data_IF_907908922204
#
_entry.id   IF_907908922204
#
_cell.length_a   1.000
_cell.length_b   1.000
_cell.length_c   1.000
_cell.angle_alpha   90.00
_cell.angle_beta   90.00
_cell.angle_gamma   90.00
#
_symmetry.space_group_name_H-M   'P 1'
#
loop_
_entity.id
_entity.type
_entity.pdbx_description
1 polymer ?
#
# COMPACT_ATOMS: atom_id res chain seq x y z
N UNK A 1 11.45 -49.47 -29.88
CA UNK A 1 11.37 -49.16 -28.31
C UNK A 1 11.07 -50.60 -27.73
N UNK A 2 11.67 -51.46 -27.78
CA UNK A 2 11.11 -52.79 -26.71
C UNK A 2 11.17 -52.78 -25.23
N UNK A 3 10.00 -53.63 -25.15
CA UNK A 3 9.66 -53.74 -23.92
C UNK A 3 10.41 -54.97 -22.66
N UNK A 4 11.49 -55.56 -23.94
CA UNK A 4 12.07 -56.45 -23.31
C UNK A 4 13.23 -56.04 -22.48
N UNK A 5 13.58 -54.35 -22.83
CA UNK A 5 14.73 -54.03 -21.62
C UNK A 5 14.33 -53.94 -20.57
N UNK A 6 14.98 -54.07 -19.32
CA UNK A 6 14.57 -54.49 -18.31
C UNK A 6 14.42 -53.18 -17.70
N UNK A 7 15.41 -51.89 -18.03
CA UNK A 7 15.16 -50.34 -17.66
C UNK A 7 13.55 -50.10 -17.94
N UNK A 8 13.41 -50.17 -19.02
CA UNK A 8 12.02 -50.09 -19.51
C UNK A 8 10.85 -50.61 -18.71
N UNK A 9 11.13 -51.77 -18.16
CA UNK A 9 10.06 -52.51 -17.91
C UNK A 9 9.81 -52.05 -16.28
N UNK A 10 10.68 -51.50 -15.74
CA UNK A 10 11.26 -51.01 -14.07
C UNK A 10 10.88 -49.60 -14.59
N UNK A 11 10.92 -48.67 -15.51
CA UNK A 11 10.15 -47.33 -15.65
C UNK A 11 8.84 -47.23 -16.04
N UNK A 12 8.09 -47.95 -16.44
CA UNK A 12 6.61 -48.43 -17.14
C UNK A 12 5.59 -48.04 -15.70
N UNK A 13 5.95 -48.54 -14.78
CA UNK A 13 5.31 -48.44 -13.43
C UNK A 13 5.00 -47.05 -12.73
N UNK A 14 6.40 -46.37 -12.69
CA UNK A 14 6.30 -44.55 -12.55
C UNK A 14 5.73 -43.99 -13.14
N UNK A 15 6.13 -44.08 -14.61
CA UNK A 15 5.62 -43.43 -16.04
C UNK A 15 4.05 -43.66 -15.75
N UNK A 16 3.56 -44.81 -15.54
CA UNK A 16 1.93 -44.80 -15.76
C UNK A 16 1.39 -44.06 -14.61
N UNK A 17 2.34 -44.05 -13.36
CA UNK A 17 1.71 -43.28 -12.34
C UNK A 17 1.46 -42.06 -12.39
N UNK A 18 2.24 -41.52 -12.94
CA UNK A 18 2.31 -40.11 -13.16
C UNK A 18 1.18 -39.85 -14.01
N UNK A 19 1.12 -40.27 -14.93
CA UNK A 19 0.30 -40.10 -16.26
C UNK A 19 -1.56 -40.16 -15.46
N UNK A 20 -1.69 -41.64 -14.83
CA UNK A 20 -2.69 -41.18 -13.97
C UNK A 20 -3.11 -40.01 -13.46
N UNK A 21 -1.77 -39.36 -12.33
CA UNK A 21 -1.89 -38.39 -11.45
C UNK A 21 -2.20 -36.81 -12.42
N UNK A 22 -1.66 -37.39 -14.19
CA UNK A 22 -1.92 -35.93 -14.55
C UNK A 22 -3.09 -36.01 -15.43
N UNK A 23 -4.16 -37.20 -15.26
CA UNK A 23 -5.55 -37.27 -16.08
C UNK A 23 -6.39 -36.76 -14.76
N UNK A 24 -6.00 -37.37 -13.49
CA UNK A 24 -6.76 -36.96 -12.52
C UNK A 24 -5.91 -36.71 -11.19
N UNK A 25 -6.08 -35.33 -11.45
CA UNK A 25 -5.40 -34.25 -10.51
C UNK A 25 -6.06 -34.89 -9.15
N UNK A 26 -5.21 -35.13 -7.90
CA UNK A 26 -5.82 -35.11 -6.46
C UNK A 26 -5.82 -33.26 -6.39
N UNK A 27 -6.73 -33.20 -6.26
CA UNK A 27 -6.77 -31.54 -5.95
C UNK A 27 -6.82 -31.74 -3.94
N UNK A 28 -6.32 -31.01 -3.52
CA UNK A 28 -6.27 -30.95 -1.67
C UNK A 28 -7.98 -30.64 -1.57
N UNK A 29 -8.95 -30.99 -1.10
CA UNK A 29 -10.18 -31.02 -0.91
C UNK A 29 -10.18 -30.03 0.22
N UNK A 30 -9.60 -29.43 0.92
CA UNK A 30 -9.71 -28.49 1.61
C UNK A 30 -8.96 -27.16 1.46
N UNK A 31 -9.69 -25.87 0.93
CA UNK A 31 -8.95 -24.97 0.95
C UNK A 31 -7.79 -23.99 1.67
N UNK A 32 -7.02 -24.31 1.53
CA UNK A 32 -5.86 -23.82 3.00
C UNK A 32 -6.14 -22.32 3.12
N UNK A 33 -6.83 -22.04 4.46
CA UNK A 33 -6.93 -20.62 4.09
C UNK A 33 -5.40 -19.64 5.31
N UNK A 34 -5.10 -18.66 3.90
CA UNK A 34 -4.50 -18.41 3.91
C UNK A 34 -3.83 -17.34 5.58
N UNK A 35 -2.93 -17.56 5.97
CA UNK A 35 -2.81 -17.16 7.37
C UNK A 35 -2.93 -15.54 7.40
N UNK A 36 -3.26 -14.86 8.27
CA UNK A 36 -3.58 -13.42 8.25
C UNK A 36 -2.55 -12.82 9.36
N UNK A 37 -1.36 -13.73 9.76
CA UNK A 37 -0.84 -13.05 11.44
C UNK A 37 0.59 -13.87 10.88
N UNK A 38 1.42 -13.01 10.70
CA UNK A 38 2.67 -13.49 10.75
C UNK A 38 3.09 -14.70 12.53
N UNK A 39 3.74 -15.68 11.64
CA UNK A 39 4.29 -17.03 12.52
C UNK A 39 5.30 -17.12 12.42
N UNK A 40 6.48 -16.50 11.66
CA UNK A 40 8.04 -17.26 11.11
C UNK A 40 7.78 -17.90 10.16
N UNK A 41 6.71 -19.11 11.01
CA UNK A 41 7.08 -20.73 9.89
C UNK A 41 6.33 -21.04 9.18
N UNK A 42 5.30 -19.03 8.82
CA UNK A 42 4.46 -19.22 7.38
C UNK A 42 4.81 -18.27 6.60
N UNK A 43 5.70 -18.52 5.53
CA UNK A 43 6.24 -17.50 4.41
C UNK A 43 4.91 -16.81 3.42
N UNK A 44 4.05 -17.63 3.44
CA UNK A 44 2.87 -17.04 2.66
C UNK A 44 1.74 -16.57 3.35
N UNK A 45 2.15 -15.86 4.28
CA UNK A 45 1.31 -15.29 5.27
C UNK A 45 0.59 -13.66 4.49
N UNK A 46 -0.52 -13.26 4.26
CA UNK A 46 -1.19 -12.00 3.77
C UNK A 46 -1.83 -11.46 4.44
N UNK A 47 -1.83 -9.74 4.72
CA UNK A 47 -2.23 -9.40 5.91
C UNK A 47 -3.59 -9.32 5.43
N UNK A 48 -4.13 -8.96 6.60
CA UNK A 48 -5.82 -9.31 6.81
C UNK A 48 -6.42 -8.29 6.25
N UNK A 49 -5.95 -6.92 6.53
CA UNK A 49 -6.56 -5.65 5.23
C UNK A 49 -4.80 -5.34 4.81
N UNK A 50 -5.03 -4.60 3.22
CA UNK A 50 -4.64 -3.68 3.10
C UNK A 50 -3.86 -2.49 3.96
N UNK A 51 -3.13 -1.75 3.92
CA UNK A 51 -3.20 -0.38 4.38
C UNK A 51 -4.41 0.61 3.86
N UNK A 52 -4.30 1.62 4.42
CA UNK A 52 -5.17 2.29 3.21
C UNK A 52 -4.22 3.11 2.85
N UNK A 53 -4.07 2.66 1.41
CA UNK A 53 -3.34 3.50 0.16
C UNK A 53 -3.86 5.01 -0.22
N UNK A 54 -3.39 5.95 -0.42
CA UNK A 54 -3.48 6.72 -1.25
C UNK A 54 -3.70 6.40 -2.97
N UNK A 55 -4.96 5.86 -3.13
CA UNK A 55 -5.41 5.74 -4.22
C UNK A 55 -5.26 7.29 -4.96
N UNK A 56 -4.89 7.22 -6.12
CA UNK A 56 -4.93 8.77 -7.41
C UNK A 56 -6.93 9.11 -6.94
N UNK A 57 -6.78 10.33 -6.53
CA UNK A 57 -8.16 10.27 -6.50
C UNK A 57 -8.08 12.03 -7.29
N UNK A 58 -8.81 12.59 -7.92
CA UNK A 58 -8.95 13.68 -8.65
C UNK A 58 -9.85 14.75 -7.71
N UNK A 59 -9.68 15.54 -6.90
CA UNK A 59 -10.38 16.50 -6.12
C UNK A 59 -10.80 17.80 -6.43
N UNK A 60 -11.75 18.14 -6.97
CA UNK A 60 -12.36 19.49 -7.22
C UNK A 60 -12.15 20.06 -5.93
N UNK A 61 -11.84 21.28 -6.04
CA UNK A 61 -11.61 22.75 -5.17
C UNK A 61 -12.47 22.72 -4.11
N UNK A 62 -13.87 22.72 -4.30
CA UNK A 62 -14.71 22.62 -3.09
C UNK A 62 -14.59 21.09 -2.11
N UNK A 63 -14.17 20.05 -2.63
CA UNK A 63 -13.54 18.72 -2.06
C UNK A 63 -12.56 19.06 -1.34
N UNK A 64 -11.35 19.50 -1.82
CA UNK A 64 -10.29 20.35 -0.97
C UNK A 64 -10.17 20.80 -0.01
N UNK A 65 -11.09 22.16 -0.17
CA UNK A 65 -11.62 22.73 0.85
C UNK A 65 -11.89 22.39 2.29
N UNK A 66 -12.71 20.69 2.48
CA UNK A 66 -13.20 20.67 3.47
C UNK A 66 -11.41 19.90 4.14
N UNK A 67 -10.52 19.79 3.44
CA UNK A 67 -9.38 19.32 4.30
C UNK A 67 -8.53 20.28 4.66
N UNK A 68 -8.84 21.18 5.39
CA UNK A 68 -8.33 22.16 6.16
C UNK A 68 -7.81 22.00 7.46
N UNK A 69 -7.41 20.69 7.79
CA UNK A 69 -7.25 20.19 9.51
C UNK A 69 -8.77 21.30 10.69
N UNK A 70 -9.41 21.75 10.36
CA UNK A 70 -10.66 22.47 11.19
C UNK A 70 -11.49 21.53 10.90
N UNK A 71 -12.17 21.11 9.44
CA UNK A 71 -13.63 20.58 9.37
C UNK A 71 -12.96 18.66 9.18
N UNK A 72 -11.79 18.66 9.10
CA UNK A 72 -11.67 17.00 8.95
C UNK A 72 -10.12 17.00 9.30
N UNK A 73 -9.60 16.54 10.14
CA UNK A 73 -8.50 16.00 10.70
C UNK A 73 -7.31 15.42 9.71
N UNK A 74 -7.35 15.39 8.05
CA UNK A 74 -6.53 15.44 7.18
C UNK A 74 -6.42 16.80 6.62
N UNK A 75 -5.05 17.16 6.42
CA UNK A 75 -4.75 18.26 5.46
C UNK A 75 -4.66 17.93 4.16
N UNK A 76 -5.17 18.28 2.95
CA UNK A 76 -4.62 18.02 1.70
C UNK A 76 -4.23 19.45 1.17
N UNK A 77 -2.72 19.24 0.52
CA UNK A 77 -2.76 20.79 -0.21
C UNK A 77 -2.31 20.60 -1.27
N UNK A 78 -3.04 21.48 -2.54
CA UNK A 78 -2.53 21.22 -3.49
C UNK A 78 -1.28 22.06 -4.29
N UNK A 79 -0.41 21.74 -4.95
CA UNK A 79 0.53 22.24 -5.41
C UNK A 79 0.64 22.45 -6.36
N UNK A 80 0.73 23.41 -7.58
CA UNK A 80 0.79 23.98 -8.56
C UNK A 80 2.10 23.48 -9.23
N UNK A 81 2.77 23.22 -10.13
CA UNK A 81 3.75 23.62 -11.03
C UNK A 81 3.40 24.58 -12.09
N UNK A 82 4.28 25.52 -12.01
CA UNK A 82 3.97 26.53 -13.41
C UNK A 82 5.83 26.48 -14.29
N UNK A 83 5.54 26.95 -14.98
CA UNK A 83 7.00 27.67 -15.90
C UNK A 83 6.18 27.96 -16.81
N UNK A 84 6.97 29.30 -17.26
CA UNK A 84 6.53 30.44 -18.41
C UNK A 84 5.30 31.30 -17.87
N UNK A 85 4.74 31.48 -16.48
CA UNK A 85 3.44 31.66 -15.87
C UNK A 85 2.21 30.88 -16.49
N UNK A 86 2.75 29.38 -17.10
CA UNK A 86 1.02 28.35 -17.29
C UNK A 86 1.76 27.32 -16.22
N UNK A 87 0.32 26.86 -15.40
CA UNK A 87 0.55 25.70 -14.82
C UNK A 87 0.53 24.82 -15.34
N UNK A 88 1.65 23.67 -15.55
CA UNK A 88 1.43 22.31 -16.25
C UNK A 88 1.14 21.08 -15.38
N UNK A 89 1.38 21.38 -14.36
CA UNK A 89 0.98 20.15 -13.02
C UNK A 89 -0.02 21.20 -11.58
N UNK A 90 -0.56 20.36 -11.40
CA UNK A 90 -1.43 19.96 -10.02
C UNK A 90 -1.54 19.00 -9.82
N UNK A 91 -0.79 18.47 -8.31
CA UNK A 91 -0.87 17.71 -7.39
C UNK A 91 -1.25 17.84 -6.18
N UNK A 92 -2.17 16.92 -5.80
CA UNK A 92 -2.28 16.73 -4.37
C UNK A 92 -1.81 16.51 -3.15
N UNK A 93 -0.93 16.58 -2.32
CA UNK A 93 -0.39 15.85 -1.32
C UNK A 93 -1.28 15.57 0.46
N UNK A 94 -1.50 14.83 0.89
CA UNK A 94 -1.91 14.31 2.10
C UNK A 94 -0.25 15.08 3.08
N UNK A 95 -0.40 16.18 3.75
CA UNK A 95 0.38 17.24 4.74
C UNK A 95 -0.25 16.71 6.04
N UNK A 96 -0.72 15.69 6.59
CA UNK A 96 -1.44 15.46 7.96
C UNK A 96 -0.09 15.51 8.66
N UNK A 97 1.12 14.80 8.78
CA UNK A 97 1.69 14.95 9.38
C UNK A 97 2.95 15.89 9.48
N UNK A 98 2.76 17.08 8.45
CA UNK A 98 3.10 18.49 9.23
C UNK A 98 2.13 19.16 9.46
N UNK A 99 0.63 18.58 10.59
CA UNK A 99 0.04 19.79 10.99
C UNK A 99 0.21 20.74 11.85
N UNK A 100 1.30 21.13 12.56
CA UNK A 100 2.15 22.03 13.31
C UNK A 100 1.95 23.55 11.99
N UNK A 101 2.79 23.12 10.81
CA UNK A 101 3.04 23.82 9.69
C UNK A 101 1.89 24.75 8.80
N UNK A 102 0.68 23.65 8.65
CA UNK A 102 -0.08 23.86 7.76
C UNK A 102 -1.69 23.15 7.91
N UNK A 103 -1.69 22.91 9.42
CA UNK A 103 -2.92 23.13 10.40
C UNK A 103 -3.16 24.41 10.99
N UNK A 104 -4.27 24.59 11.37
CA UNK A 104 -5.30 25.79 12.10
C UNK A 104 -4.15 26.15 13.39
N UNK A 105 -3.14 26.96 13.19
CA UNK A 105 -1.97 27.42 14.20
C UNK A 105 -0.85 28.26 13.83
N UNK A 106 -0.25 29.25 14.89
CA UNK A 106 0.48 30.04 14.67
C UNK A 106 1.29 30.48 13.97
N UNK A 107 1.91 29.06 12.47
CA UNK A 107 2.94 29.25 11.24
C UNK A 107 2.13 29.21 9.74
N UNK A 108 0.46 29.43 9.96
CA UNK A 108 0.22 28.67 8.30
C UNK A 108 -1.14 29.45 7.65
N UNK A 109 -1.43 29.96 8.78
CA UNK A 109 -2.89 30.61 8.10
C UNK A 109 -2.91 32.09 8.58
N UNK A 110 -2.31 32.82 7.28
CA UNK A 110 -2.93 34.20 7.79
C UNK A 110 -2.17 35.16 7.85
N UNK A 111 -1.29 36.29 7.55
CA UNK A 111 -0.70 37.06 8.19
C UNK A 111 -0.99 37.99 9.02
N UNK A 112 -0.53 37.64 10.74
CA UNK A 112 -1.16 38.69 11.82
C UNK A 112 0.45 38.82 12.42
N UNK A 113 0.70 39.23 13.27
CA UNK A 113 2.45 39.39 14.09
C UNK A 113 2.24 38.66 15.16
N UNK A 114 2.94 38.00 15.41
CA UNK A 114 3.07 37.17 16.84
C UNK A 114 4.59 36.90 16.79
N UNK A 115 5.66 38.08 17.84
CA UNK A 115 7.46 37.49 17.68
C UNK A 115 7.72 36.32 17.66
N UNK A 116 8.99 36.01 17.08
CA UNK A 116 9.83 35.06 17.35
C UNK A 116 10.66 35.14 18.61
N UNK A 117 10.74 33.73 19.33
CA UNK A 117 11.38 33.50 20.32
C UNK A 117 12.15 31.74 20.48
N UNK A 118 13.52 31.95 19.79
CA UNK A 118 13.94 30.68 20.13
C UNK A 118 14.12 30.30 21.52
N UNK A 119 13.95 28.85 22.12
CA UNK A 119 13.83 28.52 23.70
C UNK A 119 14.00 27.24 23.41
N UNK A 120 15.13 26.60 24.30
CA UNK A 120 15.48 25.63 24.62
C UNK A 120 14.75 24.94 25.52
N UNK A 121 14.44 23.79 25.45
CA UNK A 121 14.51 22.50 26.79
C UNK A 121 13.02 22.69 27.22
N UNK A 122 12.23 21.64 27.96
CA UNK A 122 13.33 20.26 28.23
C UNK A 122 11.83 19.19 27.71
N UNK A 123 12.69 17.77 28.13
CA UNK A 123 11.91 16.55 28.56
C UNK A 123 11.22 16.56 30.12
N UNK A 124 10.16 15.38 29.97
CA UNK A 124 10.53 14.34 31.04
C UNK A 124 10.38 13.15 30.86
#
# INVERSE_FOLDING_TARGET
>A
MSLANPVNLLLLPPLLWLLYRAVWPAYPTTPRSQPTKYDGEAYNWAPGSHPEVITSKGYSTTELAQFDGVKSERILLAIAKIADGVVLERTVFDVSAGRNFYGPGECGGGGGGGGGGGGRGTQP
#
